data_IF_698067540656
#
_entry.id   IF_698067540656
#
_cell.length_a   1.000
_cell.length_b   1.000
_cell.length_c   1.000
_cell.angle_alpha   90.00
_cell.angle_beta   90.00
_cell.angle_gamma   90.00
#
_symmetry.space_group_name_H-M   'P 1'
#
loop_
_entity.id
_entity.type
_entity.pdbx_description
1 polymer ?
#
# COMPACT_ATOMS: atom_id res chain seq x y z
N UNK A 1 -11.42 0.59 -33.64
CA UNK A 1 -11.94 1.77 -33.06
C UNK A 1 -12.06 2.18 -31.64
N UNK A 2 -12.36 1.20 -30.72
CA UNK A 2 -11.93 1.20 -29.46
C UNK A 2 -10.75 1.19 -28.76
N UNK A 3 -9.60 1.08 -29.62
CA UNK A 3 -8.14 1.50 -29.15
C UNK A 3 -8.26 2.81 -29.03
N UNK A 4 -8.69 3.52 -30.01
CA UNK A 4 -8.54 5.21 -29.05
C UNK A 4 -9.12 5.80 -28.15
N UNK A 5 -10.34 4.81 -27.53
CA UNK A 5 -11.06 5.39 -26.55
C UNK A 5 -9.86 4.38 -25.40
N UNK A 6 -9.95 3.41 -25.50
CA UNK A 6 -8.93 3.04 -24.28
C UNK A 6 -7.65 3.88 -24.42
N UNK A 7 -6.84 4.63 -25.43
CA UNK A 7 -5.68 5.22 -25.07
C UNK A 7 -6.47 6.71 -24.35
N UNK A 8 -7.27 7.17 -25.37
CA UNK A 8 -7.71 8.40 -24.19
C UNK A 8 -8.28 8.49 -23.24
N UNK A 9 -8.52 7.06 -22.68
CA UNK A 9 -8.95 7.02 -20.92
C UNK A 9 -7.72 6.81 -20.38
N UNK A 10 -6.89 6.27 -20.80
CA UNK A 10 -5.56 5.66 -20.26
C UNK A 10 -4.63 7.61 -20.53
N UNK A 11 -4.73 8.07 -20.79
CA UNK A 11 -4.21 9.47 -21.25
C UNK A 11 -4.80 10.65 -20.06
N UNK A 12 -5.64 10.56 -20.42
CA UNK A 12 -6.26 11.46 -19.54
C UNK A 12 -6.08 11.87 -18.26
N UNK A 13 -6.19 10.81 -17.35
CA UNK A 13 -5.81 10.74 -16.15
C UNK A 13 -4.57 11.69 -15.59
N UNK A 14 -3.17 11.24 -16.61
CA UNK A 14 -2.42 11.71 -16.56
C UNK A 14 -1.79 13.25 -17.13
N UNK A 15 -2.56 13.63 -18.62
CA UNK A 15 -3.01 15.09 -18.47
C UNK A 15 -3.91 15.98 -17.74
N UNK A 16 -5.08 15.88 -17.39
CA UNK A 16 -5.97 16.37 -16.32
C UNK A 16 -5.06 16.77 -14.91
N UNK A 17 -3.62 15.79 -14.47
CA UNK A 17 -2.59 16.15 -13.43
C UNK A 17 -1.91 17.05 -14.04
N UNK A 18 -1.22 16.72 -14.87
CA UNK A 18 -0.33 18.11 -15.97
C UNK A 18 -0.91 19.59 -15.77
N UNK A 19 -2.21 19.61 -16.33
CA UNK A 19 -3.54 20.56 -16.76
C UNK A 19 -3.42 21.46 -14.92
N UNK A 20 -3.99 20.58 -14.19
CA UNK A 20 -4.03 20.77 -13.09
C UNK A 20 -2.98 21.59 -12.09
N UNK A 21 -1.76 21.00 -12.75
CA UNK A 21 -0.74 21.43 -12.11
C UNK A 21 0.03 22.92 -12.43
N UNK A 22 -0.40 23.00 -13.72
CA UNK A 22 -0.54 24.07 -14.54
C UNK A 22 -1.28 25.15 -14.24
N UNK A 23 -2.43 25.25 -13.44
CA UNK A 23 -3.48 26.20 -13.03
C UNK A 23 -3.36 26.64 -11.87
N UNK A 24 -2.25 25.75 -11.06
CA UNK A 24 -2.01 25.92 -9.54
C UNK A 24 -0.69 27.07 -10.22
N UNK A 25 -0.06 27.23 -10.90
CA UNK A 25 1.32 27.82 -10.99
C UNK A 25 2.79 27.09 -10.94
N UNK A 26 2.05 26.00 -11.15
CA UNK A 26 3.42 24.74 -11.29
C UNK A 26 4.00 24.40 -13.07
N UNK A 27 4.83 24.02 -12.64
CA UNK A 27 5.08 23.45 -14.46
C UNK A 27 4.81 21.85 -14.26
N UNK A 28 3.72 22.16 -15.54
CA UNK A 28 3.02 20.96 -15.96
C UNK A 28 4.19 19.96 -16.45
N UNK A 29 5.68 19.69 -16.98
CA UNK A 29 6.02 18.72 -17.19
C UNK A 29 6.70 18.32 -15.86
N UNK A 30 7.01 18.77 -14.95
CA UNK A 30 7.53 18.35 -13.61
C UNK A 30 6.48 17.47 -13.02
N UNK A 31 5.19 18.12 -13.23
CA UNK A 31 4.16 17.37 -12.56
C UNK A 31 3.62 16.52 -13.04
N UNK A 32 3.96 16.59 -14.79
CA UNK A 32 3.39 15.19 -15.37
C UNK A 32 4.60 13.97 -15.42
N UNK A 33 5.56 14.44 -14.84
CA UNK A 33 7.09 13.55 -14.82
C UNK A 33 6.67 12.93 -13.03
N UNK A 34 5.98 13.85 -12.48
CA UNK A 34 5.65 13.05 -10.75
C UNK A 34 4.55 12.17 -11.04
N UNK A 35 3.63 12.58 -12.03
CA UNK A 35 2.42 11.78 -12.10
C UNK A 35 2.54 10.20 -12.36
N UNK A 36 3.75 10.33 -13.36
CA UNK A 36 4.24 9.09 -13.82
C UNK A 36 5.33 8.12 -13.13
N UNK A 37 6.25 9.19 -12.08
CA UNK A 37 7.00 8.26 -11.17
C UNK A 37 6.30 7.87 -9.95
N UNK A 38 5.30 8.20 -9.75
CA UNK A 38 4.54 7.73 -8.26
C UNK A 38 3.96 6.33 -8.92
N UNK A 39 3.48 5.82 -9.77
CA UNK A 39 3.33 4.57 -10.14
C UNK A 39 4.65 3.51 -10.52
N UNK A 40 6.06 4.23 -10.29
CA UNK A 40 7.27 3.31 -10.41
C UNK A 40 8.06 3.66 -8.76
N UNK A 41 7.43 4.63 -8.32
CA UNK A 41 7.99 4.58 -6.77
C UNK A 41 7.21 3.44 -6.27
N UNK A 42 5.72 3.34 -5.96
CA UNK A 42 5.13 2.67 -5.74
C UNK A 42 5.31 1.12 -6.09
N UNK A 43 5.83 0.93 -7.16
CA UNK A 43 6.31 -0.62 -7.81
C UNK A 43 7.75 -0.73 -6.87
N UNK A 44 8.59 -0.10 -6.81
CA UNK A 44 9.63 -0.01 -5.82
C UNK A 44 9.11 -0.51 -4.48
N UNK A 45 8.43 0.27 -3.98
CA UNK A 45 7.96 0.13 -2.49
C UNK A 45 7.53 -1.01 -2.09
N UNK A 46 6.40 -1.47 -3.02
CA UNK A 46 6.05 -2.83 -2.95
C UNK A 46 6.59 -3.93 -2.90
N UNK A 47 7.68 -4.03 -4.31
CA UNK A 47 9.18 -4.63 -3.72
C UNK A 47 9.60 -4.91 -2.86
N UNK A 48 9.94 -3.77 -2.52
CA UNK A 48 10.72 -3.78 -1.26
C UNK A 48 10.39 -3.76 0.24
N UNK A 49 8.78 -3.87 -0.14
CA UNK A 49 7.85 -3.82 1.19
C UNK A 49 8.35 -5.21 1.81
N UNK A 50 8.66 -5.70 2.51
CA UNK A 50 9.14 -6.46 3.44
C UNK A 50 7.37 -7.46 3.42
N UNK A 51 7.38 -8.10 3.02
CA UNK A 51 6.33 -9.08 3.08
C UNK A 51 6.19 -9.64 4.67
N UNK A 52 4.98 -8.80 5.27
CA UNK A 52 5.18 -9.19 6.93
C UNK A 52 3.67 -10.38 6.81
N UNK A 53 3.87 -11.33 6.05
CA UNK A 53 3.56 -12.76 5.50
C UNK A 53 4.44 -13.65 6.69
N UNK A 54 5.17 -13.25 6.86
CA UNK A 54 5.76 -14.77 8.12
C UNK A 54 5.90 -14.43 9.66
N UNK A 55 4.71 -14.63 10.68
CA UNK A 55 5.40 -15.35 11.49
C UNK A 55 4.36 -14.55 13.07
N UNK A 56 3.69 -13.62 12.68
CA UNK A 56 2.29 -13.38 13.70
C UNK A 56 0.82 -13.90 13.59
N UNK A 57 1.16 -15.40 14.06
CA UNK A 57 0.38 -15.99 14.39
C UNK A 57 0.10 -15.41 15.82
N UNK A 58 1.07 -14.56 16.65
CA UNK A 58 0.23 -13.45 17.94
C UNK A 58 -0.94 -12.74 17.13
N UNK A 59 -1.98 -13.45 16.89
CA UNK A 59 -3.40 -13.17 17.77
C UNK A 59 -3.28 -13.06 19.22
N UNK A 60 -3.32 -11.91 19.47
CA UNK A 60 -2.94 -11.29 20.79
C UNK A 60 -3.46 -12.02 21.58
N UNK A 61 -2.47 -13.28 21.98
CA UNK A 61 -2.88 -14.02 23.44
C UNK A 61 -2.29 -13.45 24.70
N UNK A 62 -3.13 -12.17 25.02
CA UNK A 62 -2.53 -11.59 25.87
C UNK A 62 -1.62 -12.47 26.81
N UNK A 63 -0.67 -12.23 27.49
CA UNK A 63 0.18 -13.12 28.56
C UNK A 63 -0.73 -13.50 29.51
N UNK A 64 -1.88 -12.83 30.19
CA UNK A 64 -3.36 -13.37 30.98
C UNK A 64 -3.95 -14.40 30.35
N UNK A 65 -4.10 -14.56 28.86
CA UNK A 65 -4.39 -16.05 29.13
C UNK A 65 -3.28 -16.77 28.70
N UNK A 66 -2.57 -16.69 28.89
CA UNK A 66 -1.32 -17.63 28.81
C UNK A 66 -1.05 -17.99 29.99
N UNK A 67 -0.72 -17.10 30.93
CA UNK A 67 -0.41 -17.34 33.16
C UNK A 67 -1.72 -18.23 33.38
N UNK A 68 -3.33 -17.87 32.50
CA UNK A 68 -4.18 -19.15 33.14
C UNK A 68 -4.58 -20.14 32.77
N UNK A 69 -3.72 -20.14 31.44
CA UNK A 69 -3.57 -21.70 30.87
C UNK A 69 -2.75 -22.50 31.53
N UNK A 70 -1.12 -21.97 31.83
CA UNK A 70 -0.19 -22.47 32.91
C UNK A 70 -0.68 -22.48 34.15
N UNK A 71 -1.59 -21.76 34.95
CA UNK A 71 -1.99 -22.41 36.20
C UNK A 71 -3.09 -23.60 36.31
N UNK A 72 -4.02 -23.40 35.10
CA UNK A 72 -5.02 -24.63 34.86
C UNK A 72 -4.15 -26.30 35.04
N UNK A 73 -3.10 -25.76 34.08
CA UNK A 73 -2.22 -26.83 33.83
C UNK A 73 -1.48 -28.04 35.25
N UNK A 74 -0.67 -26.68 36.47
CA UNK A 74 -0.42 -27.05 37.19
C UNK A 74 -1.67 -27.70 38.47
N UNK A 75 -2.54 -27.07 38.12
CA UNK A 75 -3.71 -27.35 39.62
C UNK A 75 -4.57 -28.86 39.33
N UNK A 76 -3.98 -29.15 37.27
CA UNK A 76 -4.36 -30.85 37.28
C UNK A 76 -3.48 -32.21 37.25
N UNK A 77 -2.26 -31.52 37.94
CA UNK A 77 -0.60 -32.40 38.62
C UNK A 77 -1.18 -33.08 39.94
N UNK A 78 -1.81 -32.70 40.69
CA UNK A 78 -2.14 -32.91 42.17
C UNK A 78 -3.34 -33.09 42.30
#
# INVERSE_FOLDING_TARGET
MAELLILLVLLLPQTIAGVFARSQGRSFWFWFFISFLIPVISLIVLLFLEDKSDGDTSFGVSEDVKERKRAALNHNKD
#
